data_IF_663167852752
#
_entry.id   IF_663167852752
#
_cell.length_a   1.000
_cell.length_b   1.000
_cell.length_c   1.000
_cell.angle_alpha   90.00
_cell.angle_beta   90.00
_cell.angle_gamma   90.00
#
_symmetry.space_group_name_H-M   'P 1'
#
loop_
_entity.id
_entity.type
_entity.pdbx_description
1 polymer ?
#
# COMPACT_ATOMS: atom_id res chain seq x y z
N UNK A 1 27.75 -67.19 31.34
CA UNK A 1 26.15 -66.72 30.97
C UNK A 1 25.13 -65.46 31.48
N UNK A 2 26.03 -64.58 32.67
CA UNK A 2 25.68 -63.24 33.13
C UNK A 2 26.22 -62.12 32.33
N UNK A 3 27.16 -62.36 31.96
CA UNK A 3 27.73 -61.33 31.05
C UNK A 3 26.94 -61.05 29.65
N UNK A 4 25.83 -62.06 28.80
CA UNK A 4 24.85 -61.74 27.94
C UNK A 4 23.98 -61.04 28.44
N UNK A 5 23.07 -61.61 30.00
CA UNK A 5 22.08 -60.99 30.39
C UNK A 5 22.35 -59.77 30.85
N UNK A 6 23.32 -59.13 31.42
CA UNK A 6 24.30 -57.48 31.54
C UNK A 6 24.03 -56.74 30.37
N UNK A 7 24.52 -57.32 29.11
CA UNK A 7 24.08 -56.83 27.96
C UNK A 7 22.80 -56.57 27.37
N UNK A 8 22.42 -57.88 27.66
CA UNK A 8 20.94 -57.09 27.17
C UNK A 8 20.27 -56.49 27.87
N UNK A 9 20.27 -56.56 29.83
CA UNK A 9 19.88 -55.45 30.22
C UNK A 9 20.10 -54.47 29.94
N UNK A 10 21.50 -53.69 29.68
CA UNK A 10 22.28 -52.46 29.22
C UNK A 10 21.54 -52.09 27.91
N UNK A 11 20.97 -52.82 27.27
CA UNK A 11 20.23 -52.23 25.56
C UNK A 11 18.87 -51.96 25.47
N UNK A 12 18.12 -52.95 26.82
CA UNK A 12 16.64 -52.74 27.39
C UNK A 12 16.53 -51.67 28.26
N UNK A 13 17.57 -51.10 28.46
CA UNK A 13 17.25 -49.96 29.71
C UNK A 13 18.08 -48.74 29.34
N UNK A 14 18.87 -48.70 28.50
CA UNK A 14 19.89 -47.49 28.24
C UNK A 14 19.63 -46.37 26.74
N UNK A 15 17.92 -47.36 26.46
CA UNK A 15 16.95 -46.54 25.34
C UNK A 15 16.57 -45.44 25.14
N UNK A 16 16.84 -44.64 26.12
CA UNK A 16 15.84 -43.26 26.51
C UNK A 16 15.79 -42.60 25.46
N UNK A 17 14.77 -41.90 24.10
CA UNK A 17 14.51 -41.60 23.47
C UNK A 17 14.99 -39.86 24.02
N UNK A 18 15.64 -39.59 23.56
CA UNK A 18 16.38 -37.79 23.93
C UNK A 18 15.38 -37.03 22.91
N UNK A 19 14.24 -36.67 23.68
CA UNK A 19 13.26 -35.59 23.17
C UNK A 19 14.32 -34.72 22.28
N UNK A 20 14.37 -34.45 21.25
CA UNK A 20 15.18 -33.96 20.45
C UNK A 20 13.89 -32.86 20.13
N UNK A 21 14.59 -31.04 20.51
CA UNK A 21 13.59 -30.19 20.69
C UNK A 21 13.64 -29.91 18.68
N UNK A 22 11.90 -29.71 18.66
CA UNK A 22 11.67 -29.24 17.38
C UNK A 22 11.84 -27.97 17.00
N UNK A 23 11.28 -27.51 15.96
CA UNK A 23 11.71 -26.21 15.45
C UNK A 23 12.08 -25.09 16.22
N UNK A 24 12.74 -24.29 16.63
CA UNK A 24 12.75 -23.82 18.10
C UNK A 24 11.71 -22.48 17.88
N UNK A 25 11.49 -21.34 18.64
CA UNK A 25 10.58 -20.46 18.68
C UNK A 25 11.49 -19.58 17.54
N UNK A 26 10.71 -18.69 16.55
CA UNK A 26 11.34 -18.08 15.63
C UNK A 26 11.90 -17.17 16.12
N UNK A 27 13.23 -16.66 16.17
CA UNK A 27 13.58 -15.20 16.34
C UNK A 27 14.04 -14.81 14.97
N UNK A 28 12.54 -13.73 14.90
CA UNK A 28 12.36 -12.38 13.89
C UNK A 28 11.48 -11.48 13.98
N UNK A 29 11.67 -10.28 13.97
CA UNK A 29 10.58 -8.90 13.49
C UNK A 29 9.88 -9.16 12.38
N UNK A 30 8.49 -9.23 11.94
CA UNK A 30 7.74 -9.23 11.06
C UNK A 30 8.00 -7.86 10.70
N UNK A 31 8.12 -7.72 9.24
CA UNK A 31 7.82 -6.12 8.61
C UNK A 31 6.67 -5.52 9.14
N UNK A 32 6.25 -4.78 10.04
CA UNK A 32 5.42 -4.42 10.28
C UNK A 32 5.16 -3.34 9.48
N UNK A 33 3.89 -3.74 8.42
CA UNK A 33 3.37 -2.35 7.64
C UNK A 33 2.88 -1.12 8.37
N UNK A 34 3.45 0.25 7.48
CA UNK A 34 2.91 1.26 8.14
C UNK A 34 1.67 1.73 8.12
N UNK A 35 1.51 2.22 9.59
CA UNK A 35 -0.15 2.28 10.20
C UNK A 35 -0.40 3.49 9.11
N UNK A 36 -1.47 4.02 8.28
CA UNK A 36 -1.91 4.81 7.76
C UNK A 36 -3.04 5.38 9.02
N UNK A 37 -2.21 6.68 9.34
CA UNK A 37 -3.38 7.77 10.06
C UNK A 37 -4.32 8.72 9.14
N UNK A 38 -5.86 8.41 9.74
CA UNK A 38 -6.71 9.00 8.73
C UNK A 38 -6.47 10.55 8.91
N UNK A 39 -6.56 11.27 8.21
CA UNK A 39 -7.06 12.73 7.56
C UNK A 39 -8.15 13.17 9.08
N UNK A 40 -7.96 14.51 9.46
CA UNK A 40 -8.93 15.06 10.49
C UNK A 40 -9.64 15.42 9.87
N UNK A 41 -11.15 16.35 10.14
CA UNK A 41 -11.79 17.31 9.67
C UNK A 41 -10.73 18.71 9.28
N UNK A 42 -10.71 19.32 7.89
CA UNK A 42 -10.16 20.36 7.32
C UNK A 42 -8.29 20.46 7.87
N UNK A 43 -8.43 19.13 7.81
CA UNK A 43 -6.43 18.67 8.13
C UNK A 43 -6.23 18.66 6.23
N UNK A 44 -4.76 19.45 5.52
CA UNK A 44 -4.55 18.70 4.60
C UNK A 44 -2.68 18.41 4.93
N UNK A 45 -2.37 18.03 4.09
CA UNK A 45 -0.70 16.95 3.75
C UNK A 45 -0.43 17.13 2.89
N UNK A 46 0.72 18.33 2.55
CA UNK A 46 2.07 18.89 3.57
C UNK A 46 0.77 19.91 4.29
N UNK A 47 0.91 20.02 5.20
CA UNK A 47 0.38 21.35 6.36
C UNK A 47 1.05 22.57 5.60
N UNK A 48 0.65 23.08 4.38
CA UNK A 48 1.07 24.21 3.24
C UNK A 48 -0.22 24.72 2.47
N UNK A 49 -0.25 25.56 2.14
CA UNK A 49 -1.22 25.56 1.32
C UNK A 49 -1.27 25.61 -0.28
N UNK A 50 -2.44 24.91 -0.70
CA UNK A 50 -2.36 23.88 -1.59
C UNK A 50 -1.26 24.27 -3.03
N UNK A 51 -1.57 25.77 -3.46
CA UNK A 51 -0.87 26.28 -4.44
C UNK A 51 0.29 26.73 -3.70
N UNK A 52 1.10 26.15 -3.00
CA UNK A 52 2.32 26.15 -2.81
C UNK A 52 3.32 25.56 -3.38
N UNK A 53 4.78 25.52 -3.46
CA UNK A 53 5.84 24.63 -4.58
C UNK A 53 6.35 23.82 -3.77
N UNK A 54 5.55 23.62 -2.16
CA UNK A 54 6.06 22.31 -1.36
C UNK A 54 4.67 21.94 -1.72
N UNK A 55 3.47 21.49 -2.44
CA UNK A 55 2.55 21.16 -2.87
C UNK A 55 2.07 20.99 -4.25
N UNK A 56 0.88 21.33 -4.79
CA UNK A 56 0.52 21.67 -5.95
C UNK A 56 0.88 22.77 -7.20
N UNK A 57 1.77 23.39 -6.28
CA UNK A 57 2.26 24.71 -7.28
C UNK A 57 1.17 25.80 -7.88
N UNK A 58 1.46 26.62 -8.41
CA UNK A 58 0.80 27.71 -8.58
C UNK A 58 -0.51 27.54 -10.29
N UNK A 59 -1.82 27.65 -9.86
CA UNK A 59 -2.31 27.13 -11.23
C UNK A 59 -1.85 27.86 -12.66
N UNK A 60 -1.93 27.15 -13.61
CA UNK A 60 -1.43 27.75 -14.54
C UNK A 60 -2.59 28.58 -15.42
N UNK A 61 -4.27 28.60 -14.86
CA UNK A 61 -5.29 29.09 -15.65
C UNK A 61 -6.21 28.26 -15.31
N UNK A 62 -7.68 28.62 -15.67
CA UNK A 62 -9.10 27.62 -16.25
C UNK A 62 -8.62 27.37 -17.54
N UNK A 63 -9.22 26.20 -18.14
CA UNK A 63 -9.03 25.19 -18.86
C UNK A 63 -10.82 25.58 -19.40
N UNK A 64 -11.11 25.75 -20.42
CA UNK A 64 -12.10 25.94 -21.62
C UNK A 64 -11.99 24.35 -22.21
N UNK A 65 -12.77 23.96 -23.13
CA UNK A 65 -13.13 23.01 -23.81
C UNK A 65 -12.32 23.40 -25.13
N UNK A 66 -12.20 24.92 -25.33
CA UNK A 66 -11.83 25.00 -26.51
C UNK A 66 -10.64 25.18 -26.65
N UNK A 67 -9.68 25.53 -25.33
CA UNK A 67 -8.49 25.39 -25.72
C UNK A 67 -7.52 24.34 -25.94
N UNK A 68 -6.86 24.38 -26.01
CA UNK A 68 -5.29 24.30 -27.26
C UNK A 68 -4.97 22.76 -26.16
N UNK A 69 -4.67 23.34 -24.92
CA UNK A 69 -4.28 22.62 -23.45
C UNK A 69 -5.53 21.24 -23.13
N UNK A 70 -6.83 21.62 -23.57
CA UNK A 70 -7.61 20.70 -23.04
C UNK A 70 -7.39 19.62 -23.97
N UNK A 71 -6.78 19.46 -25.26
CA UNK A 71 -6.71 18.54 -25.52
C UNK A 71 -5.43 17.47 -24.80
N UNK A 72 -4.76 18.09 -24.28
CA UNK A 72 -3.64 17.18 -23.40
C UNK A 72 -4.31 16.40 -21.92
N UNK A 73 -5.65 16.86 -21.40
CA UNK A 73 -6.55 16.06 -20.41
C UNK A 73 -6.91 14.72 -21.09
N UNK A 74 -6.81 13.36 -20.56
CA UNK A 74 -7.09 11.98 -20.69
C UNK A 74 -8.47 11.80 -20.05
N UNK A 75 -8.79 11.06 -20.75
CA UNK A 75 -10.73 10.29 -20.03
C UNK A 75 -9.70 9.40 -19.00
N UNK A 76 -10.43 9.34 -18.01
CA UNK A 76 -10.49 7.76 -17.26
C UNK A 76 -11.59 7.09 -16.98
N UNK A 77 -11.28 6.02 -17.51
CA UNK A 77 -12.67 4.53 -18.13
C UNK A 77 -12.43 3.43 -16.92
N UNK A 78 -11.66 4.09 -16.12
CA UNK A 78 -11.50 2.80 -14.67
C UNK A 78 -12.90 1.95 -14.44
N UNK A 79 -12.95 0.95 -14.22
CA UNK A 79 -13.98 0.17 -13.93
C UNK A 79 -13.90 0.30 -12.54
N UNK A 80 -13.28 0.56 -11.46
CA UNK A 80 -12.92 0.73 -9.61
C UNK A 80 -13.07 2.03 -9.26
N UNK A 81 -13.74 3.31 -10.32
CA UNK A 81 -13.81 4.28 -9.81
C UNK A 81 -15.33 5.06 -10.54
N UNK A 82 -16.45 5.17 -9.73
CA UNK A 82 -17.37 5.61 -9.84
C UNK A 82 -17.64 7.32 -9.41
N UNK A 83 -17.94 7.42 -11.28
CA UNK A 83 -18.02 8.67 -11.32
C UNK A 83 -19.57 9.47 -11.04
N UNK A 84 -19.63 10.76 -10.11
CA UNK A 84 -20.89 11.18 -10.22
C UNK A 84 -21.90 11.79 -11.35
N UNK A 85 -21.09 12.19 -11.88
CA UNK A 85 -21.31 12.77 -13.14
C UNK A 85 -22.96 13.60 -13.96
N UNK A 86 -22.93 14.62 -12.46
CA UNK A 86 -24.74 14.98 -12.54
C UNK A 86 -24.65 15.78 -13.47
N UNK A 87 -24.26 16.29 -14.15
CA UNK A 87 -23.87 17.28 -15.45
C UNK A 87 -24.34 15.92 -16.94
N UNK A 88 -24.01 15.08 -16.97
CA UNK A 88 -24.28 13.99 -17.67
C UNK A 88 -22.54 14.58 -18.99
N UNK A 89 -22.65 15.10 -18.86
CA UNK A 89 -21.26 15.35 -19.93
C UNK A 89 -19.76 15.20 -20.08
N UNK A 90 -19.39 14.09 -18.92
CA UNK A 90 -18.64 13.17 -18.65
C UNK A 90 -17.26 14.13 -18.70
N UNK A 91 -17.50 15.65 -17.85
CA UNK A 91 -16.53 16.07 -17.35
C UNK A 91 -15.55 15.44 -16.07
N UNK A 92 -16.11 14.96 -15.33
CA UNK A 92 -15.54 14.43 -13.83
C UNK A 92 -13.95 13.43 -14.85
N UNK A 93 -14.84 13.37 -15.71
CA UNK A 93 -13.25 11.88 -16.37
C UNK A 93 -12.69 12.37 -16.81
N UNK A 94 -12.08 13.42 -17.31
CA UNK A 94 -10.81 14.36 -17.69
C UNK A 94 -10.24 14.90 -17.18
N UNK A 95 -9.35 14.24 -16.72
CA UNK A 95 -7.98 14.71 -15.99
C UNK A 95 -6.32 15.11 -16.81
N UNK A 96 -5.59 15.51 -16.00
CA UNK A 96 -4.31 16.07 -16.59
C UNK A 96 -3.13 13.91 -16.03
N UNK A 97 -2.48 13.98 -17.31
CA UNK A 97 -1.88 13.04 -16.48
C UNK A 97 -0.89 13.20 -15.47
N UNK A 98 -0.06 12.30 -14.48
CA UNK A 98 0.43 12.31 -13.16
C UNK A 98 1.23 13.16 -13.68
N UNK A 99 2.31 13.27 -14.79
CA UNK A 99 3.53 13.81 -14.72
C UNK A 99 3.21 15.38 -14.99
N UNK A 100 2.24 15.68 -15.18
CA UNK A 100 1.66 17.20 -15.32
C UNK A 100 1.37 18.22 -14.43
N UNK A 101 1.47 19.22 -14.09
CA UNK A 101 0.67 20.24 -13.23
C UNK A 101 -0.79 20.31 -12.73
N UNK A 102 -1.07 20.29 -12.08
CA UNK A 102 -2.84 20.29 -11.35
C UNK A 102 -3.64 20.97 -12.28
N UNK A 103 -4.02 20.56 -13.40
CA UNK A 103 -5.06 21.95 -14.04
C UNK A 103 -6.70 21.39 -13.43
N UNK A 104 -6.73 22.91 -13.57
CA UNK A 104 -8.76 22.66 -12.54
C UNK A 104 -9.66 22.62 -14.33
N UNK A 105 -10.18 22.16 -13.97
CA UNK A 105 -11.30 22.31 -15.63
C UNK A 105 -13.01 23.00 -14.61
N UNK A 106 -13.28 23.78 -15.38
CA UNK A 106 -14.62 24.12 -14.85
C UNK A 106 -15.85 23.85 -15.61
#
# INVERSE_FOLDING_TARGET
>A
MWASAILAMIFLFGGVPASACGPGKFFGSRRMQRKLTPLVYKEHIPNTEEFSLAAAEPPEGKLTRNDAKFKELVPNYSKDIIFKDEEGTGSDRLMSNVSESFVFIV
#
